data_IF_120507302601
#
_entry.id   IF_120507302601
#
_cell.length_a   1.000
_cell.length_b   1.000
_cell.length_c   1.000
_cell.angle_alpha   90.00
_cell.angle_beta   90.00
_cell.angle_gamma   90.00
#
_symmetry.space_group_name_H-M   'P 1'
#
loop_
_entity.id
_entity.type
_entity.pdbx_description
1 polymer ?
#
# COMPACT_ATOMS: atom_id res chain seq x y z
N UNK A 1 -7.15 49.27 -25.49
CA UNK A 1 -5.86 48.86 -25.11
C UNK A 1 -5.87 47.78 -24.16
N UNK A 2 -5.98 46.25 -24.41
CA UNK A 2 -5.28 45.11 -25.26
C UNK A 2 -3.87 45.36 -24.40
N UNK A 3 -4.18 44.21 -23.46
CA UNK A 3 -3.32 42.73 -23.69
C UNK A 3 -2.06 42.74 -22.75
N UNK A 4 -1.35 41.79 -22.16
CA UNK A 4 -1.67 40.06 -22.39
C UNK A 4 -1.71 39.81 -20.68
N UNK A 5 -2.90 38.56 -21.08
CA UNK A 5 -2.72 37.79 -19.86
C UNK A 5 -1.32 37.23 -20.20
N UNK A 6 -0.21 36.99 -19.51
CA UNK A 6 1.00 36.52 -19.32
C UNK A 6 0.60 35.01 -19.21
N UNK A 7 0.33 34.57 -20.08
CA UNK A 7 0.25 32.65 -20.23
C UNK A 7 1.88 32.72 -20.13
N UNK A 8 1.90 32.27 -19.05
CA UNK A 8 3.67 31.48 -18.48
C UNK A 8 2.67 30.30 -19.39
N UNK A 9 3.66 29.74 -20.87
CA UNK A 9 3.88 28.80 -21.17
C UNK A 9 4.22 27.60 -20.34
N UNK A 10 3.66 27.36 -19.20
CA UNK A 10 4.23 25.65 -18.83
C UNK A 10 4.40 24.55 -19.84
N UNK A 11 5.05 25.07 -21.29
CA UNK A 11 5.37 24.23 -22.33
C UNK A 11 6.72 23.95 -22.25
N UNK A 12 7.98 23.71 -21.65
CA UNK A 12 9.23 23.17 -22.17
C UNK A 12 10.05 22.43 -20.69
N UNK A 13 9.74 21.21 -21.51
CA UNK A 13 10.96 20.23 -21.40
C UNK A 13 10.42 19.56 -20.23
N UNK A 14 9.89 18.12 -19.75
CA UNK A 14 10.05 16.91 -20.34
C UNK A 14 10.65 16.30 -19.04
N UNK A 15 9.69 15.31 -18.40
CA UNK A 15 10.13 14.20 -17.63
C UNK A 15 9.18 13.24 -17.25
N UNK A 16 8.23 13.27 -17.93
CA UNK A 16 6.73 12.19 -17.45
C UNK A 16 7.66 11.05 -16.61
N UNK A 17 8.20 10.79 -17.50
CA UNK A 17 9.17 9.20 -17.33
C UNK A 17 9.86 8.98 -15.85
N UNK A 18 10.75 10.47 -15.42
CA UNK A 18 11.35 10.30 -14.05
C UNK A 18 10.81 10.59 -12.92
N UNK A 19 9.43 11.11 -12.89
CA UNK A 19 8.18 11.03 -11.79
C UNK A 19 7.82 9.95 -12.05
N UNK A 20 7.67 9.20 -12.52
CA UNK A 20 6.43 7.66 -13.24
C UNK A 20 7.35 7.00 -12.17
N UNK A 21 9.09 7.03 -12.44
CA UNK A 21 10.15 5.91 -12.08
C UNK A 21 10.25 6.02 -10.85
N UNK A 22 10.14 7.49 -9.86
CA UNK A 22 10.55 8.01 -8.74
C UNK A 22 9.21 7.36 -8.16
N UNK A 23 7.80 7.59 -8.78
CA UNK A 23 6.73 7.17 -7.81
C UNK A 23 6.69 6.02 -7.59
N UNK A 24 7.01 4.85 -9.22
CA UNK A 24 7.40 3.56 -8.97
C UNK A 24 8.54 3.02 -7.61
N UNK A 25 9.04 3.96 -7.44
CA UNK A 25 10.40 3.54 -6.55
C UNK A 25 9.46 3.48 -5.20
N UNK A 26 8.18 4.08 -4.97
CA UNK A 26 7.12 3.99 -3.70
C UNK A 26 6.46 2.78 -3.78
N UNK A 27 6.37 1.69 -4.47
CA UNK A 27 5.91 0.82 -4.16
C UNK A 27 6.65 -0.06 -3.82
N UNK A 28 7.98 0.09 -5.11
CA UNK A 28 9.09 -0.92 -5.03
C UNK A 28 9.84 -1.45 -3.84
N UNK A 29 9.92 0.24 -3.13
CA UNK A 29 10.68 0.31 -1.90
C UNK A 29 9.81 -0.66 -0.65
N UNK A 30 8.41 -0.18 -0.44
CA UNK A 30 7.61 -0.97 0.47
C UNK A 30 7.60 -2.44 -0.25
N UNK A 31 7.81 -2.87 -1.09
CA UNK A 31 7.83 -4.18 -1.36
C UNK A 31 9.17 -5.12 -1.28
N UNK A 32 10.54 -3.60 -1.23
CA UNK A 32 11.78 -4.66 -0.70
C UNK A 32 11.85 -4.66 0.68
N UNK A 33 10.86 -3.58 1.69
CA UNK A 33 11.55 -3.42 2.08
C UNK A 33 10.70 -4.46 3.40
N UNK A 34 9.41 -5.43 3.03
CA UNK A 34 8.97 -6.45 3.39
C UNK A 34 9.18 -7.13 3.46
N UNK A 35 10.15 -7.60 1.97
CA UNK A 35 10.98 -8.83 1.76
C UNK A 35 12.06 -8.71 2.83
N UNK A 36 12.52 -7.60 2.76
CA UNK A 36 13.80 -7.60 3.66
C UNK A 36 13.18 -8.07 5.65
N UNK A 37 11.92 -7.14 5.68
CA UNK A 37 11.77 -7.73 7.28
C UNK A 37 11.10 -9.32 7.36
N UNK A 38 10.29 -9.62 6.05
CA UNK A 38 10.13 -11.36 6.66
C UNK A 38 11.35 -11.81 6.20
N UNK A 39 12.67 -11.94 5.73
CA UNK A 39 13.95 -12.30 5.29
C UNK A 39 14.02 -13.18 6.60
N UNK A 40 14.05 -12.58 7.74
CA UNK A 40 14.90 -13.83 8.99
C UNK A 40 13.64 -14.68 9.27
N UNK A 41 12.46 -15.00 8.74
CA UNK A 41 10.84 -15.97 9.14
C UNK A 41 11.32 -16.88 8.39
N UNK A 42 11.92 -16.82 7.17
CA UNK A 42 12.20 -18.18 5.98
C UNK A 42 13.62 -18.30 6.09
N UNK A 43 14.81 -17.56 6.73
CA UNK A 43 16.17 -18.10 7.00
C UNK A 43 16.29 -18.91 8.70
N UNK A 44 15.04 -19.28 9.24
CA UNK A 44 15.17 -19.85 10.45
C UNK A 44 15.83 -18.73 11.61
N UNK A 45 16.02 -17.92 11.38
CA UNK A 45 16.94 -16.70 12.08
C UNK A 45 16.08 -15.95 13.51
N UNK A 46 14.63 -16.76 13.46
CA UNK A 46 13.72 -16.27 14.20
C UNK A 46 13.39 -17.46 15.37
N UNK A 47 14.04 -18.68 15.53
CA UNK A 47 13.72 -19.71 15.99
C UNK A 47 14.52 -19.29 17.71
N UNK A 48 14.71 -18.81 17.75
CA UNK A 48 15.25 -18.11 19.15
C UNK A 48 14.93 -16.75 19.43
N UNK A 49 14.09 -16.25 18.55
CA UNK A 49 13.82 -14.48 18.96
C UNK A 49 12.79 -14.32 19.54
N UNK A 50 12.49 -13.72 20.75
CA UNK A 50 11.75 -12.90 22.09
C UNK A 50 10.37 -13.28 20.78
N UNK A 51 9.02 -13.73 21.17
CA UNK A 51 7.35 -13.80 20.64
C UNK A 51 7.00 -12.07 20.44
N UNK A 52 7.78 -11.22 21.36
CA UNK A 52 7.15 -9.55 20.82
C UNK A 52 8.02 -9.29 19.90
N UNK A 53 9.15 -9.54 19.44
CA UNK A 53 10.04 -9.31 18.55
C UNK A 53 9.60 -9.84 17.25
N UNK A 54 9.26 -10.94 17.09
CA UNK A 54 8.91 -11.56 15.98
C UNK A 54 7.39 -11.28 15.75
N UNK A 55 6.28 -10.77 16.48
CA UNK A 55 4.99 -10.25 16.24
C UNK A 55 5.05 -9.00 15.61
N UNK A 56 6.37 -8.46 16.14
CA UNK A 56 6.91 -6.57 15.82
C UNK A 56 7.06 -6.55 14.29
N UNK A 57 8.10 -7.65 14.26
CA UNK A 57 9.03 -8.08 12.65
C UNK A 57 7.67 -8.44 11.43
N UNK A 58 7.01 -9.15 11.84
CA UNK A 58 5.75 -9.57 11.44
C UNK A 58 4.70 -8.92 11.02
N UNK A 59 3.67 -7.49 11.73
CA UNK A 59 3.33 -6.51 11.89
C UNK A 59 3.69 -5.53 10.89
N UNK A 60 5.87 -5.15 11.35
CA UNK A 60 5.76 -4.23 10.25
C UNK A 60 5.81 -4.54 8.91
N UNK A 61 6.26 -5.96 8.65
CA UNK A 61 6.26 -6.39 7.44
C UNK A 61 4.33 -6.47 6.81
N UNK A 62 3.55 -6.93 7.44
CA UNK A 62 2.66 -6.45 7.15
C UNK A 62 1.67 -5.08 7.03
N UNK A 63 2.40 -4.46 7.54
CA UNK A 63 2.10 -3.10 7.25
C UNK A 63 3.02 -2.55 5.83
N UNK A 64 4.06 -2.74 5.44
CA UNK A 64 4.83 -2.68 4.33
C UNK A 64 4.04 -3.37 3.11
N UNK A 65 3.67 -4.64 3.23
CA UNK A 65 2.98 -5.00 2.02
C UNK A 65 1.41 -4.45 1.80
N UNK A 66 0.69 -3.83 2.66
CA UNK A 66 -0.22 -3.02 2.58
C UNK A 66 -0.01 -1.78 2.15
N UNK A 67 0.70 -1.06 2.51
CA UNK A 67 1.37 -0.14 1.46
C UNK A 67 1.95 -0.02 0.38
N UNK A 68 2.42 -1.53 0.02
CA UNK A 68 2.82 -2.05 -1.71
C UNK A 68 1.56 -1.74 -2.18
N UNK A 69 0.61 -2.62 -2.17
CA UNK A 69 -0.73 -3.48 -2.90
C UNK A 69 -1.16 -2.06 -2.71
N UNK A 70 -1.64 -1.33 -1.86
CA UNK A 70 -2.29 0.14 -1.86
C UNK A 70 -1.94 1.32 -2.81
N UNK A 71 -0.36 1.55 -2.56
CA UNK A 71 0.54 2.21 -3.76
C UNK A 71 0.32 1.85 -5.17
N UNK A 72 -0.18 -0.22 -5.40
CA UNK A 72 -0.36 -0.85 -6.94
C UNK A 72 -1.44 0.06 -7.01
N UNK A 73 -2.39 0.15 -6.34
CA UNK A 73 -4.14 -0.28 -6.36
C UNK A 73 -4.22 1.38 -7.54
N UNK A 74 -5.14 1.08 -8.72
CA UNK A 74 -4.98 2.66 -9.79
C UNK A 74 -6.01 3.62 -9.58
N UNK A 75 -5.78 4.13 -8.11
CA UNK A 75 -6.63 5.07 -7.13
C UNK A 75 -6.17 6.62 -8.09
N UNK A 76 -6.51 7.41 -7.98
CA UNK A 76 -6.23 8.68 -9.10
C UNK A 76 -5.38 9.34 -7.72
N UNK A 77 -3.82 9.55 -7.65
CA UNK A 77 -3.50 10.25 -6.41
C UNK A 77 -2.65 9.74 -5.43
N UNK A 78 -2.74 7.76 -5.99
CA UNK A 78 -1.68 7.05 -5.69
C UNK A 78 -0.55 6.44 -7.05
N UNK A 79 0.51 5.91 -7.11
CA UNK A 79 1.21 5.86 -7.47
C UNK A 79 0.76 4.77 -8.79
N UNK A 80 -0.01 3.93 -8.33
CA UNK A 80 -0.28 2.49 -9.62
C UNK A 80 -1.36 3.84 -10.74
N UNK A 81 -1.55 4.93 -10.12
CA UNK A 81 -2.33 5.69 -11.07
C UNK A 81 -1.93 5.76 -12.63
N UNK A 82 -0.63 6.13 -11.80
CA UNK A 82 0.28 6.47 -13.32
C UNK A 82 0.26 5.52 -14.59
N UNK A 83 -0.05 4.20 -14.34
CA UNK A 83 0.30 2.96 -15.09
C UNK A 83 -0.80 2.69 -16.09
N UNK A 84 -1.46 3.24 -15.52
CA UNK A 84 -2.78 3.16 -16.17
C UNK A 84 -3.38 4.66 -16.46
N UNK A 85 -3.24 5.71 -16.16
CA UNK A 85 -3.12 7.11 -16.92
C UNK A 85 -2.90 6.91 -18.44
N UNK A 86 -1.87 5.87 -18.88
CA UNK A 86 -1.75 6.51 -20.59
C UNK A 86 -2.89 5.53 -21.35
N UNK A 87 -3.95 4.78 -20.77
CA UNK A 87 -4.79 4.02 -20.88
C UNK A 87 -6.54 4.56 -21.16
N UNK A 88 -6.24 6.02 -20.42
CA UNK A 88 -7.63 6.55 -20.16
C UNK A 88 -7.51 7.83 -21.29
N UNK A 89 -9.27 8.13 -21.52
CA UNK A 89 -9.34 8.87 -22.60
C UNK A 89 -9.28 10.36 -22.00
N UNK A 90 -8.49 11.41 -22.42
CA UNK A 90 -7.86 12.33 -22.02
C UNK A 90 -9.21 13.01 -21.50
N UNK A 91 -10.34 13.12 -22.00
CA UNK A 91 -11.77 13.26 -20.86
C UNK A 91 -11.69 13.04 -19.51
N UNK A 92 -11.81 11.67 -19.47
CA UNK A 92 -11.32 10.90 -18.40
C UNK A 92 -10.33 10.93 -17.53
N UNK A 93 -9.50 11.56 -18.08
CA UNK A 93 -7.82 11.85 -17.14
C UNK A 93 -8.50 13.39 -16.88
N UNK A 94 -8.80 14.24 -17.45
CA UNK A 94 -9.00 15.41 -16.46
C UNK A 94 -10.24 15.45 -15.60
N UNK A 95 -11.40 14.54 -15.90
CA UNK A 95 -11.97 14.25 -14.19
C UNK A 95 -11.33 13.66 -13.10
N UNK A 96 -10.21 12.60 -13.55
CA UNK A 96 -9.91 12.18 -12.15
C UNK A 96 -8.75 12.91 -11.72
N UNK A 97 -8.00 13.36 -12.11
CA UNK A 97 -7.01 14.36 -11.99
C UNK A 97 -7.24 15.59 -11.25
N UNK A 98 -8.77 15.67 -11.12
CA UNK A 98 -9.47 16.75 -10.28
C UNK A 98 -9.68 16.42 -8.56
N UNK A 99 -10.05 15.12 -8.75
CA UNK A 99 -10.33 14.07 -7.95
C UNK A 99 -9.25 13.61 -7.20
N UNK A 100 -7.41 14.14 -7.96
CA UNK A 100 -6.54 13.34 -7.17
C UNK A 100 -6.14 13.59 -5.51
N UNK A 101 -6.84 14.20 -5.26
CA UNK A 101 -7.07 14.61 -3.44
C UNK A 101 -7.97 13.88 -2.47
N UNK A 102 -8.69 13.29 -3.47
CA UNK A 102 -9.35 12.37 -2.54
C UNK A 102 -9.27 11.08 -2.98
N UNK A 103 -8.15 10.48 -3.78
CA UNK A 103 -7.35 9.24 -3.57
C UNK A 103 -7.12 8.27 -2.00
N UNK A 104 -7.16 8.67 -1.33
CA UNK A 104 -6.81 8.01 -0.03
C UNK A 104 -8.75 7.95 0.40
N UNK A 105 -9.48 8.64 0.65
CA UNK A 105 -10.69 8.49 0.73
C UNK A 105 -11.58 7.82 -0.16
N UNK A 106 -11.14 7.45 -1.77
CA UNK A 106 -11.80 6.78 -2.04
C UNK A 106 -11.18 4.94 -2.14
N UNK A 107 -9.88 5.03 -1.40
CA UNK A 107 -9.27 4.15 -0.95
C UNK A 107 -10.17 3.14 0.15
N UNK A 108 -10.74 4.24 1.21
CA UNK A 108 -11.64 3.60 2.15
C UNK A 108 -12.67 3.06 2.16
N UNK A 109 -13.38 3.96 0.72
CA UNK A 109 -14.66 3.81 0.77
C UNK A 109 -14.44 2.71 -0.27
N UNK A 110 -13.75 2.17 -0.82
CA UNK A 110 -13.46 0.90 -1.93
C UNK A 110 -13.22 -0.34 -0.54
N UNK A 111 -12.37 -0.16 0.42
CA UNK A 111 -12.58 -0.76 1.36
C UNK A 111 -13.44 -1.16 2.48
N UNK A 112 -14.57 -0.41 2.25
CA UNK A 112 -15.94 -0.24 2.88
C UNK A 112 -16.45 -1.65 2.41
N UNK A 113 -16.51 -2.10 1.26
CA UNK A 113 -17.08 -3.02 0.60
C UNK A 113 -16.66 -4.68 0.85
N UNK A 114 -17.34 -4.74 1.50
CA UNK A 114 -17.30 -5.96 2.39
C UNK A 114 -16.51 -7.50 1.52
N UNK A 115 -16.89 -7.29 -0.07
CA UNK A 115 -15.77 -7.89 -1.18
C UNK A 115 -14.61 -8.10 -1.43
N UNK A 116 -14.81 -6.15 -1.83
CA UNK A 116 -13.24 -6.24 -1.61
C UNK A 116 -12.20 -6.04 -1.15
N UNK A 117 -12.72 -5.59 0.74
CA UNK A 117 -12.57 -5.92 2.00
C UNK A 117 -11.09 -7.44 2.01
N UNK A 118 -12.42 -8.25 1.93
CA UNK A 118 -11.47 -9.75 1.99
C UNK A 118 -11.26 -9.80 0.91
N UNK A 119 -11.20 -9.76 -0.14
CA UNK A 119 -9.95 -10.15 -1.45
C UNK A 119 -8.74 -9.71 -1.01
N UNK A 120 -9.16 -7.81 -0.29
CA UNK A 120 -7.49 -7.26 0.00
C UNK A 120 -7.08 -7.86 0.98
N UNK A 121 -7.78 -8.23 2.00
CA UNK A 121 -6.85 -8.70 3.02
C UNK A 121 -6.58 -10.17 2.74
N UNK A 122 -7.48 -11.26 1.81
CA UNK A 122 -7.11 -12.61 2.04
C UNK A 122 -5.50 -12.43 0.94
N UNK A 123 -5.08 -11.05 0.14
CA UNK A 123 -4.20 -11.15 -0.93
C UNK A 123 -2.86 -10.70 -0.19
N UNK A 124 -2.89 -9.95 1.35
CA UNK A 124 -2.39 -9.89 1.96
C UNK A 124 -1.26 -10.79 3.13
N UNK A 125 -2.38 -11.82 3.27
CA UNK A 125 -2.32 -13.17 4.12
C UNK A 125 -1.55 -13.94 3.04
N UNK A 126 -1.85 -14.07 2.12
CA UNK A 126 -1.25 -14.92 0.76
C UNK A 126 -0.04 -14.39 0.46
N UNK A 127 0.68 -13.39 1.07
CA UNK A 127 1.52 -12.67 0.53
C UNK A 127 2.85 -13.27 1.93
N UNK A 128 1.78 -12.55 3.10
CA UNK A 128 2.69 -12.79 4.42
C UNK A 128 2.66 -14.42 4.45
N UNK A 129 2.19 -15.50 4.11
CA UNK A 129 1.83 -16.37 4.15
C UNK A 129 3.63 -17.03 2.95
N UNK A 130 3.14 -16.47 1.63
CA UNK A 130 4.02 -17.01 1.07
C UNK A 130 5.72 -16.36 1.38
N UNK A 131 5.68 -15.36 2.62
CA UNK A 131 7.03 -14.69 2.79
C UNK A 131 7.31 -15.68 3.88
N UNK A 132 6.71 -16.69 4.50
CA UNK A 132 7.05 -17.52 5.47
C UNK A 132 6.81 -16.95 7.30
N UNK A 133 5.94 -15.85 6.97
CA UNK A 133 5.14 -15.62 8.09
C UNK A 133 4.01 -16.52 8.22
N UNK A 134 3.99 -17.33 9.40
CA UNK A 134 2.87 -17.47 9.88
C UNK A 134 1.95 -17.42 10.08
N UNK A 135 0.00 -17.23 9.80
CA UNK A 135 -0.72 -17.34 10.31
C UNK A 135 -1.00 -17.32 11.41
N UNK A 136 -0.07 -18.20 12.34
CA UNK A 136 -0.43 -17.90 13.60
C UNK A 136 0.43 -16.07 14.35
N UNK A 137 1.46 -16.12 13.76
CA UNK A 137 2.20 -14.90 14.01
C UNK A 137 1.38 -13.17 13.34
N UNK A 138 1.00 -13.62 12.31
CA UNK A 138 -0.32 -12.96 11.68
C UNK A 138 -1.72 -12.62 12.25
N UNK A 139 -2.12 -13.80 13.01
CA UNK A 139 -3.33 -13.68 13.91
C UNK A 139 -2.82 -13.70 15.09
N UNK A 140 -2.46 -13.47 16.05
CA UNK A 140 -1.56 -12.86 17.41
C UNK A 140 -0.86 -11.59 17.24
N UNK A 141 -0.78 -10.81 16.03
CA UNK A 141 -0.09 -9.35 15.50
C UNK A 141 -1.63 -8.72 15.44
N UNK A 142 -3.18 -9.41 14.89
CA UNK A 142 -3.96 -8.58 14.45
C UNK A 142 -4.42 -8.60 15.45
N UNK A 143 -4.77 -9.83 16.79
CA UNK A 143 -5.38 -9.73 17.93
C UNK A 143 -4.56 -8.87 18.77
N UNK A 144 -3.19 -8.22 19.15
CA UNK A 144 -2.54 -7.42 19.47
C UNK A 144 -2.91 -6.11 19.16
N UNK A 145 -2.85 -5.95 17.57
CA UNK A 145 -2.86 -4.78 17.57
C UNK A 145 -4.75 -4.50 17.37
N UNK A 146 -5.61 -5.00 17.45
CA UNK A 146 -7.04 -5.14 17.56
C UNK A 146 -7.45 -4.96 19.43
N UNK A 147 -6.69 -4.53 20.12
CA UNK A 147 -6.63 -4.85 21.26
C UNK A 147 -7.41 -3.65 22.40
N UNK A 148 -8.12 -2.78 21.08
CA UNK A 148 -9.30 -1.94 21.37
C UNK A 148 -10.63 -2.62 21.36
N UNK A 149 -10.58 -4.25 20.93
CA UNK A 149 -11.65 -4.44 20.94
C UNK A 149 -12.21 -5.73 22.23
N UNK A 150 -11.18 -5.62 22.98
CA UNK A 150 -11.26 -5.69 24.48
C UNK A 150 -10.29 -7.51 24.56
N UNK A 151 -9.45 -7.23 25.93
CA UNK A 151 -8.84 -8.26 26.12
C UNK A 151 -9.07 -9.57 25.94
N UNK A 152 -8.56 -10.61 25.48
CA UNK A 152 -8.68 -11.89 24.59
C UNK A 152 -8.98 -12.27 26.52
N UNK A 153 -10.04 -12.96 26.55
CA UNK A 153 -10.94 -13.80 27.62
C UNK A 153 -10.40 -15.33 27.37
N UNK A 154 -8.82 -15.39 28.24
CA UNK A 154 -8.50 -17.07 28.48
C UNK A 154 -9.17 -17.16 29.33
N UNK A 155 -10.28 -18.24 29.04
CA UNK A 155 -11.11 -19.30 29.27
C UNK A 155 -10.07 -19.65 30.58
N UNK A 156 -10.40 -20.35 31.69
CA UNK A 156 -9.62 -20.71 32.45
C UNK A 156 -8.75 -22.06 32.23
#
# INVERSE_FOLDING_TARGET
DRGGAVFIERGRIRGRWRHSLISAAGPLTNALLAVVLTAPFWTGAMDGAPLAFRCALAFLAMLQVTAAILNFLPVPGLDGYGVIEPWLKPSTRRTLDQYAGFGLLAVFALLWIPGVNRVFFDAIDGIMNGLGVSEFDTALGLDWFRFWDGTPQLGP
#
